data_IF_097416199967
#
_entry.id   IF_097416199967
#
_cell.length_a   1.000
_cell.length_b   1.000
_cell.length_c   1.000
_cell.angle_alpha   90.00
_cell.angle_beta   90.00
_cell.angle_gamma   90.00
#
_symmetry.space_group_name_H-M   'P 1'
#
loop_
_entity.id
_entity.type
_entity.pdbx_description
1 polymer ?
#
# COMPACT_ATOMS: atom_id res chain seq x y z
N UNK A 1 -5.73 7.20 -6.18
CA UNK A 1 -6.82 6.48 -7.32
C UNK A 1 -6.31 5.14 -8.06
N UNK A 2 -7.65 4.37 -7.57
CA UNK A 2 -7.12 3.49 -8.47
C UNK A 2 -8.50 3.28 -9.66
N UNK A 3 -8.10 3.12 -10.95
CA UNK A 3 -9.16 2.49 -12.26
C UNK A 3 -8.61 0.93 -12.12
N UNK A 4 -9.48 0.02 -11.70
CA UNK A 4 -10.00 -1.02 -12.01
C UNK A 4 -10.77 -1.27 -13.51
N UNK A 5 -9.75 -1.78 -14.72
CA UNK A 5 -10.21 -1.77 -15.86
C UNK A 5 -10.65 -3.43 -16.41
N UNK A 6 -11.64 -4.31 -16.73
CA UNK A 6 -11.95 -5.63 -17.32
C UNK A 6 -11.27 -5.10 -19.07
N UNK A 7 -10.44 -5.42 -19.92
CA UNK A 7 -10.89 -5.12 -21.13
C UNK A 7 -10.47 -6.27 -22.66
N UNK A 8 -10.84 -5.83 -23.36
CA UNK A 8 -11.14 -6.95 -24.78
C UNK A 8 -10.21 -7.47 -25.14
N UNK A 9 -9.00 -6.29 -24.77
CA UNK A 9 -7.48 -6.48 -25.24
C UNK A 9 -6.39 -6.51 -24.16
N UNK A 10 -5.11 -6.05 -24.35
CA UNK A 10 -3.91 -6.11 -23.91
C UNK A 10 -2.89 -5.50 -24.79
N UNK A 11 -2.16 -4.60 -24.29
CA UNK A 11 -0.40 -4.29 -25.10
C UNK A 11 0.36 -5.04 -24.90
N UNK A 12 1.15 -4.95 -25.93
CA UNK A 12 2.46 -5.64 -25.61
C UNK A 12 3.65 -5.66 -24.56
N UNK A 13 3.82 -4.16 -24.75
CA UNK A 13 4.36 -3.32 -23.43
C UNK A 13 4.43 -4.03 -21.75
N UNK A 14 2.85 -4.63 -21.57
CA UNK A 14 2.61 -4.75 -20.36
C UNK A 14 2.92 -6.02 -19.72
N UNK A 15 3.30 -6.10 -18.75
CA UNK A 15 3.97 -7.19 -17.90
C UNK A 15 3.56 -7.28 -16.68
N UNK A 16 3.19 -8.10 -15.91
CA UNK A 16 2.58 -8.47 -14.42
C UNK A 16 2.36 -6.75 -13.83
N UNK A 17 3.44 -6.38 -13.72
CA UNK A 17 3.73 -5.03 -13.42
C UNK A 17 4.41 -3.96 -14.10
N UNK A 18 3.95 -2.90 -14.38
CA UNK A 18 4.47 -2.16 -15.33
C UNK A 18 4.52 -0.58 -14.89
N UNK A 19 5.73 0.07 -14.61
CA UNK A 19 5.56 1.32 -14.33
C UNK A 19 6.05 1.89 -14.92
N UNK A 20 5.09 2.87 -15.78
CA UNK A 20 4.84 4.06 -16.15
C UNK A 20 5.41 5.53 -15.77
N UNK A 21 6.60 6.01 -15.91
CA UNK A 21 7.30 7.33 -15.42
C UNK A 21 6.99 8.31 -16.26
N UNK A 22 6.25 9.11 -15.56
CA UNK A 22 6.36 10.45 -16.01
C UNK A 22 7.40 11.61 -15.76
N UNK A 23 7.95 12.24 -16.50
CA UNK A 23 9.71 12.90 -16.62
C UNK A 23 9.39 14.15 -15.77
N UNK A 24 8.44 14.94 -14.98
CA UNK A 24 8.27 15.84 -13.97
C UNK A 24 8.14 15.44 -12.85
N UNK A 25 9.25 14.35 -12.41
CA UNK A 25 9.62 14.09 -11.07
C UNK A 25 9.37 14.61 -9.95
N UNK A 26 10.26 15.94 -9.65
CA UNK A 26 9.86 16.52 -8.29
C UNK A 26 8.76 17.51 -8.56
N UNK A 27 8.52 18.16 -9.72
CA UNK A 27 7.59 18.93 -9.33
C UNK A 27 6.00 18.27 -9.31
N UNK A 28 6.18 17.41 -9.45
CA UNK A 28 4.85 16.22 -9.15
C UNK A 28 4.50 15.81 -7.84
N UNK A 29 5.55 15.77 -7.18
CA UNK A 29 5.71 15.15 -6.01
C UNK A 29 5.02 16.18 -5.04
N UNK A 30 5.96 17.77 -5.19
CA UNK A 30 5.40 18.86 -4.63
C UNK A 30 3.62 18.99 -4.96
N UNK A 31 3.19 19.15 -6.26
CA UNK A 31 2.02 19.01 -6.20
C UNK A 31 1.05 17.97 -5.80
N UNK A 32 1.56 16.79 -5.65
CA UNK A 32 0.74 15.94 -4.45
C UNK A 32 1.03 16.34 -3.21
N UNK A 33 1.80 16.24 -2.33
CA UNK A 33 2.41 16.06 -1.06
C UNK A 33 2.37 17.30 -0.38
N UNK A 34 2.62 18.88 -1.01
CA UNK A 34 2.47 20.36 -0.68
C UNK A 34 1.18 20.66 -1.11
N UNK A 35 1.02 20.80 -2.40
CA UNK A 35 -0.21 21.66 -2.79
C UNK A 35 -1.40 21.22 -2.90
N UNK A 36 -1.29 19.56 -2.17
CA UNK A 36 -2.73 18.74 -2.59
C UNK A 36 -3.30 19.01 -3.63
N UNK A 37 -2.96 18.87 -5.12
CA UNK A 37 -3.05 18.78 -6.61
C UNK A 37 -2.71 17.71 -7.13
N UNK A 38 -3.68 17.29 -7.96
CA UNK A 38 -3.41 15.90 -9.15
C UNK A 38 -1.99 16.37 -9.07
N UNK A 39 -0.95 15.55 -10.03
CA UNK A 39 0.24 15.15 -10.55
C UNK A 39 -0.18 15.65 -12.08
N UNK A 40 0.60 16.60 -12.70
CA UNK A 40 0.50 17.21 -14.20
C UNK A 40 1.03 16.01 -14.77
N UNK A 41 1.60 15.31 -14.70
CA UNK A 41 2.54 14.31 -15.43
C UNK A 41 2.86 13.32 -14.51
N UNK A 42 1.73 12.19 -14.09
CA UNK A 42 1.90 11.20 -13.17
C UNK A 42 2.75 10.21 -13.52
N UNK A 43 3.58 9.48 -12.34
CA UNK A 43 3.81 8.12 -12.87
C UNK A 43 3.06 7.18 -12.04
N UNK A 44 2.84 6.40 -12.96
CA UNK A 44 1.66 5.41 -12.65
C UNK A 44 2.05 3.86 -12.09
N UNK A 45 1.67 3.01 -11.59
CA UNK A 45 1.58 1.42 -11.67
C UNK A 45 0.99 1.22 -12.50
N UNK A 46 0.85 0.30 -13.74
CA UNK A 46 -0.18 -0.89 -13.83
C UNK A 46 0.23 -2.21 -14.05
N UNK A 47 -1.18 -3.00 -13.74
CA UNK A 47 -0.78 -4.48 -13.00
C UNK A 47 -1.87 -4.65 -13.90
N UNK A 48 -0.98 -5.84 -14.54
CA UNK A 48 -1.95 -6.95 -15.45
C UNK A 48 -1.93 -8.22 -15.06
N UNK A 49 -2.68 -8.58 -13.84
CA UNK A 49 -2.87 -9.91 -13.32
C UNK A 49 -3.19 -11.66 -14.09
N UNK A 50 -3.73 -11.09 -15.19
CA UNK A 50 -3.67 -11.75 -16.54
C UNK A 50 -2.59 -12.62 -17.09
N UNK A 51 -1.57 -11.41 -16.83
CA UNK A 51 0.14 -11.81 -17.44
C UNK A 51 0.38 -13.42 -16.91
N UNK A 52 0.05 -13.39 -15.53
CA UNK A 52 0.40 -14.58 -14.81
C UNK A 52 -0.53 -15.78 -14.70
N UNK A 53 -2.05 -15.03 -14.60
CA UNK A 53 -2.75 -16.00 -14.17
C UNK A 53 -4.18 -15.85 -15.27
N UNK A 54 -4.19 -16.53 -16.05
CA UNK A 54 -5.21 -16.39 -17.06
C UNK A 54 -6.42 -16.67 -16.77
N UNK A 55 -6.82 -17.36 -15.51
CA UNK A 55 -8.14 -17.77 -15.02
C UNK A 55 -8.95 -16.83 -14.35
N UNK A 56 -8.23 -15.16 -13.97
CA UNK A 56 -8.80 -14.43 -13.65
C UNK A 56 -9.80 -13.79 -14.49
N UNK A 57 -9.89 -13.70 -15.81
CA UNK A 57 -10.40 -13.32 -16.72
C UNK A 57 -11.24 -14.59 -17.37
N UNK A 58 -12.29 -13.96 -18.65
CA UNK A 58 -12.83 -15.01 -19.39
C UNK A 58 -11.61 -14.87 -20.53
N UNK A 59 -11.64 -15.97 -21.30
CA UNK A 59 -11.18 -16.09 -22.31
C UNK A 59 -10.96 -14.82 -23.42
N UNK A 60 -9.75 -14.14 -24.17
CA UNK A 60 -10.00 -12.89 -24.76
C UNK A 60 -9.76 -11.62 -23.86
N UNK A 61 -10.27 -11.86 -22.55
CA UNK A 61 -10.30 -10.78 -21.55
C UNK A 61 -9.17 -10.38 -21.22
N UNK A 62 -9.36 -8.80 -20.49
CA UNK A 62 -7.93 -9.15 -19.22
C UNK A 62 -8.38 -8.18 -18.21
N UNK A 63 -7.73 -8.17 -17.13
CA UNK A 63 -7.89 -7.25 -16.11
C UNK A 63 -6.80 -6.33 -16.30
N UNK A 64 -6.57 -4.85 -16.34
CA UNK A 64 -5.66 -3.85 -15.62
C UNK A 64 -6.67 -2.76 -14.51
N UNK A 65 -5.15 -2.81 -13.59
CA UNK A 65 -5.27 -2.15 -12.36
C UNK A 65 -4.17 -0.79 -12.79
N UNK A 66 -4.96 0.10 -12.70
CA UNK A 66 -3.98 1.52 -13.19
C UNK A 66 -4.04 2.43 -11.62
N UNK A 67 -3.08 2.05 -11.24
CA UNK A 67 -2.59 3.46 -9.81
C UNK A 67 -1.91 4.48 -9.83
N UNK A 68 -3.42 5.36 -9.96
CA UNK A 68 -2.78 6.68 -9.84
C UNK A 68 -2.26 7.50 -8.51
N UNK A 69 -1.33 8.05 -8.45
CA UNK A 69 -0.91 8.63 -7.18
C UNK A 69 -1.84 9.98 -7.01
N UNK A 70 -2.74 9.89 -6.10
CA UNK A 70 -3.32 11.33 -5.80
C UNK A 70 -3.15 12.08 -4.37
N UNK A 71 -3.59 13.31 -4.09
CA UNK A 71 -3.28 13.68 -2.76
C UNK A 71 -4.52 13.00 -1.47
N UNK A 72 -3.97 12.88 -0.72
CA UNK A 72 -4.89 12.47 0.35
C UNK A 72 -6.14 13.57 0.94
N UNK A 73 -7.05 13.06 1.93
CA UNK A 73 -8.47 14.18 1.93
C UNK A 73 -8.23 15.05 2.67
N UNK A 74 -7.03 15.18 3.62
CA UNK A 74 -6.49 16.15 4.61
C UNK A 74 -5.78 17.45 4.23
N UNK A 75 -5.24 16.74 3.08
CA UNK A 75 -4.20 18.45 1.91
C UNK A 75 -4.75 18.41 1.20
N UNK A 76 -5.32 17.65 -0.07
CA UNK A 76 -6.01 17.63 -1.43
C UNK A 76 -7.61 18.01 -1.12
N UNK A 77 -8.71 17.73 -2.11
CA UNK A 77 -9.82 17.93 -2.32
C UNK A 77 -10.43 16.63 -1.17
N UNK A 78 -11.44 17.68 -0.90
CA UNK A 78 -12.65 16.63 0.26
C UNK A 78 -13.21 15.50 -0.45
N UNK A 79 -13.43 14.67 0.47
CA UNK A 79 -14.36 13.69 -0.28
C UNK A 79 -15.47 13.92 -0.88
N UNK A 80 -16.41 15.26 -0.87
CA UNK A 80 -17.14 15.22 -1.59
C UNK A 80 -16.73 15.89 -3.12
N UNK A 81 -15.70 17.14 -2.86
CA UNK A 81 -14.99 17.07 -4.25
C UNK A 81 -14.74 15.94 -5.15
N UNK A 82 -14.92 14.65 -4.77
CA UNK A 82 -14.07 13.30 -5.65
C UNK A 82 -15.03 12.57 -6.33
N UNK A 83 -16.44 13.38 -6.08
CA UNK A 83 -18.02 12.83 -6.76
C UNK A 83 -17.58 13.68 -8.36
N UNK A 84 -17.28 14.56 -8.57
CA UNK A 84 -17.32 15.15 -9.64
C UNK A 84 -15.56 15.22 -10.53
N UNK A 85 -14.61 15.37 -9.61
CA UNK A 85 -13.04 15.23 -10.06
C UNK A 85 -12.51 13.64 -10.35
N UNK A 86 -13.34 12.68 -9.79
CA UNK A 86 -12.97 11.14 -9.93
C UNK A 86 -13.70 10.96 -11.62
N UNK A 87 -14.27 11.17 -12.42
CA UNK A 87 -14.39 10.88 -13.40
C UNK A 87 -13.66 11.89 -14.28
N UNK A 88 -13.51 13.11 -14.31
CA UNK A 88 -13.09 13.94 -14.40
C UNK A 88 -11.12 13.29 -14.93
N UNK A 89 -10.69 12.71 -13.81
CA UNK A 89 -9.15 12.52 -13.50
C UNK A 89 -9.08 10.92 -14.25
N UNK A 90 -10.36 10.27 -14.13
CA UNK A 90 -10.21 8.90 -15.29
C UNK A 90 -10.06 8.94 -16.07
N UNK A 91 -10.84 9.92 -16.97
CA UNK A 91 -10.95 10.53 -18.64
C UNK A 91 -9.31 10.91 -18.56
N UNK A 92 -8.59 12.16 -17.42
CA UNK A 92 -7.41 12.30 -17.76
C UNK A 92 -6.28 11.30 -17.88
N UNK A 93 -6.44 10.75 -16.96
CA UNK A 93 -5.36 9.57 -16.99
C UNK A 93 -5.89 8.35 -18.23
N UNK A 94 -6.88 8.40 -19.00
CA UNK A 94 -6.68 7.44 -19.79
C UNK A 94 -6.19 8.05 -21.08
N UNK A 95 -6.55 9.53 -21.36
CA UNK A 95 -5.78 10.20 -22.19
C UNK A 95 -4.15 10.23 -22.24
N UNK A 96 -3.69 9.98 -20.62
CA UNK A 96 -2.05 9.87 -20.33
C UNK A 96 -2.05 8.42 -20.58
N UNK A 97 -2.57 7.61 -20.43
CA UNK A 97 -2.21 6.41 -20.84
C UNK A 97 -2.09 5.83 -22.51
N UNK A 98 -2.87 6.41 -23.07
CA UNK A 98 -2.97 6.34 -24.44
C UNK A 98 -2.10 6.99 -25.23
N UNK A 99 -1.73 8.80 -24.63
CA UNK A 99 -0.37 9.16 -25.16
C UNK A 99 1.04 8.36 -24.70
N UNK A 100 0.67 7.67 -23.77
CA UNK A 100 1.81 7.00 -23.42
C UNK A 100 2.26 5.81 -24.60
N UNK A 101 0.95 5.36 -24.71
CA UNK A 101 1.29 3.96 -26.22
C UNK A 101 0.52 2.85 -25.86
N UNK A 102 -0.66 3.18 -25.04
CA UNK A 102 -1.86 2.25 -24.66
C UNK A 102 -2.94 3.14 -25.95
N UNK A 103 -2.44 2.92 -27.28
CA UNK A 103 -3.47 3.84 -27.89
C UNK A 103 -4.98 2.60 -27.69
N UNK A 104 -6.26 3.31 -27.95
CA UNK A 104 -7.30 2.93 -27.90
C UNK A 104 -7.84 2.29 -26.34
N UNK A 105 -7.06 2.66 -25.33
CA UNK A 105 -7.31 1.94 -24.04
C UNK A 105 -8.62 2.33 -23.68
N UNK A 106 -9.07 3.54 -23.90
CA UNK A 106 -10.46 3.46 -23.62
C UNK A 106 -11.73 3.14 -23.89
N UNK A 107 -11.63 2.94 -25.33
CA UNK A 107 -12.58 2.16 -26.31
C UNK A 107 -12.33 0.24 -26.11
N UNK A 108 -11.04 0.07 -25.38
CA UNK A 108 -11.24 -1.63 -24.95
C UNK A 108 -11.64 -2.13 -23.54
N UNK A 109 -12.52 -0.54 -22.91
CA UNK A 109 -12.90 -1.36 -21.66
C UNK A 109 -14.34 -1.63 -21.70
N UNK A 110 -14.64 -2.89 -21.24
CA UNK A 110 -16.09 -3.47 -21.37
C UNK A 110 -16.46 -3.36 -19.75
N UNK A 111 -15.98 -3.25 -19.04
CA UNK A 111 -16.15 -3.05 -17.72
C UNK A 111 -15.00 -2.50 -16.66
N UNK A 112 -15.77 -1.47 -15.91
CA UNK A 112 -14.35 -1.00 -14.36
C UNK A 112 -14.85 -0.47 -13.74
N UNK A 113 -14.32 0.01 -12.14
CA UNK A 113 -14.04 0.14 -11.66
C UNK A 113 -13.79 0.90 -10.61
N UNK A 114 -14.10 2.61 -10.74
CA UNK A 114 -12.83 3.79 -9.87
C UNK A 114 -12.69 3.46 -8.36
N UNK A 115 -11.70 3.11 -7.66
CA UNK A 115 -11.75 3.97 -6.17
C UNK A 115 -10.61 5.33 -6.20
N UNK A 116 -11.58 6.09 -5.31
CA UNK A 116 -11.04 7.10 -5.30
C UNK A 116 -10.43 7.32 -3.09
N UNK A 117 -9.94 8.46 -3.31
CA UNK A 117 -9.82 8.90 -1.73
C UNK A 117 -11.48 9.01 -0.81
N UNK A 118 -12.36 9.27 -1.64
CA UNK A 118 -13.43 9.36 -0.95
C UNK A 118 -13.97 7.90 -0.45
N UNK A 119 -13.73 7.00 -1.64
CA UNK A 119 -14.12 5.83 -1.41
C UNK A 119 -13.45 5.20 0.28
N UNK A 120 -12.06 5.32 -0.08
CA UNK A 120 -11.55 5.20 0.98
C UNK A 120 -11.75 5.36 2.93
N UNK A 121 -12.20 7.09 2.14
CA UNK A 121 -12.62 7.80 3.10
C UNK A 121 -13.91 6.85 4.23
N UNK A 122 -14.70 7.00 3.15
CA UNK A 122 -15.92 6.06 3.48
C UNK A 122 -16.13 4.87 4.24
N UNK A 123 -15.03 4.32 3.96
CA UNK A 123 -14.52 2.56 4.43
C UNK A 123 -13.98 3.02 5.67
N UNK A 124 -13.43 4.12 6.29
CA UNK A 124 -13.25 4.71 7.24
C UNK A 124 -11.73 4.67 7.18
N UNK A 125 -11.18 4.81 6.06
CA UNK A 125 -9.03 5.54 6.45
C UNK A 125 -9.44 6.49 6.72
N UNK A 126 -8.72 6.91 7.61
CA UNK A 126 -7.99 8.05 8.19
C UNK A 126 -7.79 9.34 6.73
N UNK A 127 -7.92 10.11 6.70
CA UNK A 127 -7.89 11.43 5.42
C UNK A 127 -7.87 10.15 4.35
N UNK A 128 -9.02 8.76 3.90
CA UNK A 128 -8.73 8.76 2.72
C UNK A 128 -7.80 8.09 2.31
N UNK A 129 -7.04 7.35 3.05
CA UNK A 129 -5.46 6.64 2.49
C UNK A 129 -5.39 5.09 2.53
N UNK A 130 -5.78 4.42 1.63
CA UNK A 130 -5.16 3.00 1.80
C UNK A 130 -3.74 2.41 2.62
N UNK A 131 -3.08 3.59 2.65
CA UNK A 131 -1.29 3.16 3.01
C UNK A 131 -1.02 3.62 4.67
N UNK A 132 -2.08 4.03 5.40
CA UNK A 132 -1.92 4.55 6.65
C UNK A 132 -1.02 5.80 6.09
N UNK A 133 0.26 5.83 7.82
CA UNK A 133 1.61 6.60 8.13
C UNK A 133 1.99 6.89 7.17
N UNK A 134 2.30 7.82 6.34
CA UNK A 134 3.25 8.27 5.63
C UNK A 134 4.64 7.83 6.14
N UNK A 135 5.65 7.59 4.94
CA UNK A 135 6.98 7.56 5.01
C UNK A 135 8.34 8.15 5.15
N UNK A 136 7.44 9.58 6.27
CA UNK A 136 8.18 10.54 6.61
C UNK A 136 8.83 10.41 7.99
N UNK A 137 9.70 11.38 8.35
CA UNK A 137 10.52 11.16 9.27
C UNK A 137 9.82 11.04 10.64
N UNK A 138 8.64 11.92 10.99
CA UNK A 138 8.18 11.73 12.32
C UNK A 138 7.09 10.55 11.94
N UNK A 139 6.89 9.93 11.04
CA UNK A 139 5.83 9.03 10.79
C UNK A 139 6.34 7.69 10.66
N UNK A 140 7.54 6.92 11.02
CA UNK A 140 8.31 6.36 10.55
C UNK A 140 9.34 5.57 11.75
N UNK A 141 9.48 3.92 11.79
CA UNK A 141 10.36 3.88 13.11
C UNK A 141 9.48 4.08 14.88
N UNK A 142 10.72 4.72 15.42
CA UNK A 142 10.37 5.23 17.02
C UNK A 142 9.00 5.95 17.14
N UNK A 143 8.40 6.74 15.76
CA UNK A 143 7.59 7.98 15.79
C UNK A 143 6.21 7.09 14.99
N UNK A 144 6.22 6.32 14.38
CA UNK A 144 4.78 5.15 14.13
C UNK A 144 4.09 5.03 15.63
N UNK A 145 2.73 5.32 15.41
CA UNK A 145 2.06 4.72 16.13
C UNK A 145 2.46 3.43 17.29
N UNK A 146 2.30 3.28 18.42
CA UNK A 146 2.87 2.50 19.38
C UNK A 146 1.66 1.30 19.04
N UNK A 147 1.72 0.15 19.24
CA UNK A 147 0.97 -0.98 19.39
C UNK A 147 0.26 -1.06 20.41
N UNK A 148 0.18 -1.10 21.85
CA UNK A 148 0.32 -0.82 23.13
C UNK A 148 -0.65 0.98 22.97
N UNK A 149 -1.91 0.22 23.84
CA UNK A 149 -3.23 1.42 24.42
C UNK A 149 -2.32 1.86 25.51
N UNK A 150 -2.34 3.45 25.66
CA UNK A 150 -2.21 4.20 26.38
C UNK A 150 -3.66 4.65 27.43
N UNK A 151 -2.98 4.27 28.70
CA UNK A 151 -3.85 3.87 29.72
C UNK A 151 -4.91 2.21 30.26
N UNK A 152 -4.41 1.36 29.10
CA UNK A 152 -5.10 0.35 28.83
C UNK A 152 -4.11 -0.88 28.74
N UNK A 153 -4.58 -1.86 29.53
CA UNK A 153 -3.65 -3.20 30.23
C UNK A 153 -3.85 -4.43 29.10
N UNK A 154 -4.90 -4.25 29.05
CA UNK A 154 -5.67 -5.33 27.82
C UNK A 154 -6.10 -5.35 26.75
N UNK A 155 -5.31 -4.35 25.91
CA UNK A 155 -5.63 -3.82 24.68
C UNK A 155 -4.46 -3.72 23.67
N UNK A 156 -3.89 -4.03 22.82
CA UNK A 156 -3.06 -4.19 21.32
C UNK A 156 -3.87 -3.94 20.22
N UNK A 157 -3.06 -2.61 19.11
CA UNK A 157 -3.50 -2.83 18.35
C UNK A 157 -2.10 -3.09 17.32
N UNK A 158 -2.70 -3.82 16.43
CA UNK A 158 -2.61 -4.61 15.18
C UNK A 158 -2.92 -3.92 13.76
N UNK A 159 -1.85 -4.45 12.79
CA UNK A 159 -2.07 -3.67 11.48
C UNK A 159 -0.87 -2.93 10.66
N UNK A 160 -1.58 -1.78 9.57
CA UNK A 160 -0.42 -1.51 8.84
C UNK A 160 -0.39 0.15 9.74
N UNK A 161 -1.19 0.67 10.40
CA UNK A 161 -1.23 2.02 10.95
C UNK A 161 -0.06 1.73 12.67
N UNK A 162 0.26 0.65 12.64
CA UNK A 162 0.85 1.25 13.60
C UNK A 162 2.27 0.08 13.71
N UNK A 163 3.41 -0.34 14.49
CA UNK A 163 4.49 -1.08 14.03
C UNK A 163 4.52 -1.96 14.03
N UNK A 164 4.59 -2.81 12.46
CA UNK A 164 6.12 -2.72 12.15
C UNK A 164 6.13 -1.60 11.01
N UNK A 165 4.66 -1.56 10.45
CA UNK A 165 4.81 -0.74 8.63
C UNK A 165 3.92 -1.10 8.10
N UNK A 166 3.53 -0.24 6.70
CA UNK A 166 2.69 -0.70 6.12
C UNK A 166 2.95 -1.85 5.28
N UNK A 167 2.08 -2.90 4.51
CA UNK A 167 2.74 -3.68 3.62
C UNK A 167 2.52 -5.24 4.10
N UNK A 168 2.26 -6.25 3.16
CA UNK A 168 1.64 -7.79 3.84
C UNK A 168 2.41 -7.90 4.89
N UNK A 169 3.81 -8.30 4.92
CA UNK A 169 5.07 -8.88 5.39
C UNK A 169 4.61 -8.18 7.40
N UNK A 170 4.24 -6.50 7.13
CA UNK A 170 4.69 -6.08 7.86
C UNK A 170 3.48 -6.10 8.52
N UNK A 171 2.25 -6.16 8.73
CA UNK A 171 0.80 -6.64 8.68
C UNK A 171 0.87 -7.55 9.49
N UNK A 172 1.51 -8.84 8.53
CA UNK A 172 1.25 -10.18 8.83
C UNK A 172 2.04 -10.34 10.31
N UNK A 173 3.28 -9.94 10.60
CA UNK A 173 4.45 -9.31 11.29
C UNK A 173 3.97 -9.10 12.87
N UNK A 174 2.82 -7.61 12.76
CA UNK A 174 2.16 -7.23 13.49
C UNK A 174 1.01 -7.66 14.07
N UNK A 175 0.32 -8.39 13.45
CA UNK A 175 -0.81 -9.39 13.82
C UNK A 175 0.16 -10.50 14.80
N UNK A 176 1.26 -11.20 14.83
CA UNK A 176 1.97 -12.30 15.24
C UNK A 176 2.38 -11.65 16.79
N UNK A 177 2.70 -10.41 16.60
CA UNK A 177 3.63 -9.89 17.95
C UNK A 177 2.47 -8.96 18.38
N UNK A 178 0.96 -8.74 18.14
CA UNK A 178 0.05 -8.47 18.71
C UNK A 178 -0.63 -9.99 19.70
N UNK A 179 -0.77 -10.91 18.71
CA UNK A 179 -1.48 -12.12 19.80
C UNK A 179 -0.37 -12.62 20.54
N UNK A 180 1.22 -12.33 19.97
CA UNK A 180 1.60 -12.94 21.68
C UNK A 180 1.95 -12.28 22.78
N UNK A 181 1.95 -10.70 22.82
CA UNK A 181 1.72 -9.97 23.76
C UNK A 181 0.54 -10.50 24.71
N UNK A 182 -0.92 -10.79 23.87
CA UNK A 182 -2.03 -11.31 24.53
C UNK A 182 -2.00 -12.66 25.23
N UNK A 183 -1.24 -13.61 24.47
CA UNK A 183 -1.20 -14.80 24.96
C UNK A 183 0.09 -15.56 26.01
N UNK A 184 1.42 -14.02 26.15
CA UNK A 184 2.11 -14.24 26.85
C UNK A 184 3.56 -14.29 26.12
N UNK A 185 3.64 -14.86 24.86
CA UNK A 185 4.46 -15.67 23.74
C UNK A 185 4.31 -17.09 24.05
N UNK A 186 4.92 -17.81 23.18
CA UNK A 186 5.24 -19.05 23.11
C UNK A 186 6.81 -18.91 24.09
N UNK A 187 6.97 -18.57 25.39
CA UNK A 187 7.94 -19.12 26.22
C UNK A 187 8.99 -20.11 25.86
N UNK A 188 10.01 -19.95 24.61
CA UNK A 188 10.51 -20.98 23.81
C UNK A 188 11.62 -20.76 25.47
N UNK A 189 11.52 -21.48 26.31
CA UNK A 189 12.65 -21.93 27.20
C UNK A 189 13.90 -22.75 26.09
N UNK A 190 14.68 -21.04 25.86
CA UNK A 190 16.21 -21.53 25.95
C UNK A 190 16.33 -22.11 27.24
N UNK A 191 16.84 -23.27 27.16
CA UNK A 191 17.21 -24.30 28.33
C UNK A 191 19.09 -23.63 28.24
N UNK A 192 19.50 -22.64 29.72
CA UNK A 192 20.84 -22.60 29.71
C UNK A 192 21.27 -23.71 29.87
N UNK A 193 22.56 -24.54 29.06
CA UNK A 193 23.22 -25.02 29.92
C UNK A 193 23.56 -24.90 31.22
N UNK A 194 23.43 -25.62 32.59
CA UNK A 194 23.91 -25.48 33.30
C UNK A 194 25.23 -25.67 33.15
N UNK A 195 26.19 -24.79 33.30
CA UNK A 195 27.73 -24.79 33.40
C UNK A 195 27.88 -25.75 34.36
N UNK A 196 28.94 -27.02 34.23
CA UNK A 196 29.28 -27.87 35.19
C UNK A 196 30.60 -26.62 35.64
N UNK A 197 30.60 -26.22 37.16
CA UNK A 197 32.07 -26.31 37.63
C UNK A 197 33.00 -27.20 37.81
N UNK A 198 34.12 -26.75 37.60
CA UNK A 198 35.50 -27.83 37.75
C UNK A 198 35.98 -27.72 39.29
N UNK A 199 36.16 -29.37 39.29
CA UNK A 199 36.17 -29.40 40.92
C UNK A 199 37.71 -28.75 40.97
N UNK A 200 37.86 -28.11 42.19
CA UNK A 200 39.57 -27.82 42.31
C UNK A 200 40.46 -29.17 42.25
N UNK A 201 41.56 -28.51 41.98
CA UNK A 201 42.69 -29.79 42.00
C UNK A 201 43.46 -29.79 43.18
N UNK A 202 43.61 -30.62 43.83
CA UNK A 202 44.31 -30.86 45.10
C UNK A 202 45.98 -30.78 45.05
N UNK A 203 46.87 -29.81 45.45
CA UNK A 203 48.22 -29.91 45.38
C UNK A 203 48.93 -30.81 46.38
N UNK A 204 49.75 -31.16 45.66
CA UNK A 204 50.77 -32.09 46.80
C UNK A 204 51.91 -31.45 47.68
N UNK A 205 52.00 -32.27 48.75
CA UNK A 205 53.28 -31.74 49.33
C UNK A 205 54.86 -31.93 49.68
#
# INVERSE_FOLDING_TARGET
>A
MILHAGCDRTWPRLAHHTLSFGRAWRSTFDELTRAGRLMSDPSLLITRPTATDPALAPPGRHLHYVLAPCPHTGIGPGPADWHDLGPRYRDALLRELERRGLDGIASSIEEECLVTPADWTAQGHAAGTPFSAAHTFAQTGPFRPRNLVRGTANAVLAGCGTTPGVGVPPVLLSGKLAAARITGGSRTSVSRPCGARPRPEEAPA
#
